data_IF_968084163222
#
_entry.id   IF_968084163222
#
_cell.length_a   1.000
_cell.length_b   1.000
_cell.length_c   1.000
_cell.angle_alpha   90.00
_cell.angle_beta   90.00
_cell.angle_gamma   90.00
#
_symmetry.space_group_name_H-M   'P 1'
#
loop_
_entity.id
_entity.type
_entity.pdbx_description
1 polymer ?
#
# COMPACT_ATOMS: atom_id res chain seq x y z
N UNK A 1 19.26 23.29 16.09
CA UNK A 1 18.23 22.11 16.49
C UNK A 1 17.60 21.98 15.54
N UNK A 2 17.82 20.45 14.67
CA UNK A 2 16.95 20.09 13.56
C UNK A 2 15.91 19.63 14.22
N UNK A 3 14.86 20.15 13.82
CA UNK A 3 13.53 19.87 14.21
C UNK A 3 13.40 17.94 13.45
N UNK A 4 12.65 16.94 14.17
CA UNK A 4 12.36 15.85 13.88
C UNK A 4 12.13 16.10 12.08
N UNK A 5 12.67 15.51 11.36
CA UNK A 5 12.39 15.03 10.48
C UNK A 5 11.16 14.27 9.84
N UNK A 6 9.97 14.13 10.75
CA UNK A 6 9.21 12.92 10.36
C UNK A 6 8.10 13.71 10.77
N UNK A 7 6.65 13.48 9.57
CA UNK A 7 5.50 13.92 9.44
C UNK A 7 4.92 13.09 9.44
N UNK A 8 3.07 13.68 10.21
CA UNK A 8 2.19 12.60 9.85
C UNK A 8 1.57 12.87 8.61
N UNK A 9 1.26 12.32 7.94
CA UNK A 9 1.01 12.07 6.48
C UNK A 9 -0.58 11.73 6.63
N UNK A 10 -1.46 12.61 7.10
CA UNK A 10 -3.43 12.26 7.04
C UNK A 10 -3.81 12.35 6.32
N UNK A 11 -3.11 12.89 4.73
CA UNK A 11 -3.79 12.57 3.52
C UNK A 11 -3.69 11.24 2.62
N UNK A 12 -3.18 10.39 3.57
CA UNK A 12 -2.80 9.16 2.74
C UNK A 12 -3.43 8.43 3.64
N UNK A 13 -4.12 7.04 2.92
CA UNK A 13 -4.92 6.11 3.15
C UNK A 13 -4.19 4.55 2.89
N UNK A 14 -4.47 3.77 3.64
CA UNK A 14 -4.24 2.16 3.54
C UNK A 14 -5.47 0.94 2.91
N UNK A 15 -4.52 0.60 1.91
CA UNK A 15 -5.59 -0.49 1.49
C UNK A 15 -4.66 -1.70 1.48
N UNK A 16 -5.20 -3.02 2.68
CA UNK A 16 -4.39 -4.23 2.62
C UNK A 16 -5.27 -5.29 1.29
N UNK A 17 -4.80 -5.91 0.60
CA UNK A 17 -5.02 -6.54 -0.59
C UNK A 17 -4.67 -8.27 0.37
N UNK A 18 -5.70 -8.79 0.59
CA UNK A 18 -4.78 -10.38 1.42
C UNK A 18 -5.52 -11.55 0.42
N UNK A 19 -4.95 -12.64 0.18
CA UNK A 19 -5.55 -13.81 0.20
C UNK A 19 -4.45 -14.64 -1.27
N UNK A 20 -4.48 -15.85 -1.56
CA UNK A 20 -3.97 -16.78 -2.23
C UNK A 20 -3.86 -16.27 -3.80
N UNK A 21 -5.04 -15.57 -4.14
CA UNK A 21 -5.19 -15.54 -5.11
C UNK A 21 -4.68 -13.49 -5.49
N UNK A 22 -4.42 -13.03 -4.36
CA UNK A 22 -4.05 -11.45 -4.09
C UNK A 22 -3.18 -10.94 -5.57
N UNK A 23 -2.21 -11.89 -5.31
CA UNK A 23 -0.98 -11.15 -6.62
C UNK A 23 -1.78 -11.48 -8.26
N UNK A 24 -2.38 -12.38 -8.54
CA UNK A 24 -2.84 -12.51 -9.63
C UNK A 24 -4.15 -11.41 -9.92
N UNK A 25 -5.01 -11.28 -8.87
CA UNK A 25 -6.06 -10.65 -8.95
C UNK A 25 -5.48 -9.17 -9.10
N UNK A 26 -4.41 -8.67 -8.65
CA UNK A 26 -4.16 -7.47 -8.23
C UNK A 26 -3.57 -7.08 -9.81
N UNK A 27 -2.73 -8.27 -10.29
CA UNK A 27 -1.70 -7.85 -11.77
C UNK A 27 -2.75 -7.56 -12.87
N UNK A 28 -4.17 -7.91 -12.25
CA UNK A 28 -5.25 -7.70 -13.64
C UNK A 28 -6.34 -6.12 -13.69
N UNK A 29 -5.76 -5.66 -12.54
CA UNK A 29 -6.47 -4.74 -12.13
C UNK A 29 -5.52 -3.50 -12.30
N UNK A 30 -4.75 -3.55 -12.38
CA UNK A 30 -3.27 -2.34 -11.98
C UNK A 30 -2.54 -2.32 -13.42
N UNK A 31 -1.86 -1.02 -14.10
CA UNK A 31 -1.12 -0.30 -14.87
C UNK A 31 0.25 -0.99 -14.82
N UNK A 32 0.62 -0.93 -13.45
CA UNK A 32 2.50 -1.85 -13.78
C UNK A 32 1.95 -3.55 -12.63
N UNK A 33 3.22 -4.11 -13.16
CA UNK A 33 3.19 -5.48 -12.75
C UNK A 33 3.55 -5.61 -11.30
N UNK A 34 2.67 -6.36 -10.49
CA UNK A 34 3.02 -6.37 -9.29
C UNK A 34 3.66 -8.32 -8.91
N UNK A 35 3.93 -8.58 -10.00
CA UNK A 35 4.81 -9.82 -9.94
C UNK A 35 5.56 -9.58 -9.79
N UNK A 36 6.48 -10.54 -8.87
CA UNK A 36 8.01 -10.24 -8.73
C UNK A 36 8.40 -9.25 -7.92
N UNK A 37 7.16 -8.47 -7.15
CA UNK A 37 7.52 -7.49 -5.92
C UNK A 37 7.95 -8.43 -4.57
N UNK A 38 9.18 -8.22 -4.38
CA UNK A 38 9.78 -8.68 -3.09
C UNK A 38 9.42 -8.32 -1.66
N UNK A 39 8.94 -9.46 -1.31
CA UNK A 39 8.21 -8.84 0.31
C UNK A 39 9.30 -8.67 0.98
N UNK A 40 8.63 -7.94 1.87
CA UNK A 40 9.25 -6.45 2.64
C UNK A 40 8.76 -7.02 4.38
N UNK A 41 9.60 -7.40 5.07
CA UNK A 41 9.62 -7.66 6.66
C UNK A 41 8.86 -6.52 7.13
N UNK A 42 8.11 -7.08 8.64
CA UNK A 42 7.80 -5.71 9.14
C UNK A 42 8.96 -4.92 9.76
N UNK A 43 9.20 -4.02 9.91
CA UNK A 43 10.45 -3.43 10.19
C UNK A 43 11.90 -3.00 9.97
N UNK A 44 11.28 -4.39 8.07
CA UNK A 44 12.17 -3.60 7.20
C UNK A 44 11.67 -2.53 6.52
N UNK A 45 12.99 -1.71 5.20
CA UNK A 45 12.31 -0.95 4.37
C UNK A 45 12.58 -1.36 2.89
N UNK A 46 11.62 -1.14 2.54
CA UNK A 46 11.04 -1.30 0.79
C UNK A 46 12.19 -0.71 -0.02
N UNK A 47 12.78 -1.57 -0.73
CA UNK A 47 14.12 -0.50 -1.01
C UNK A 47 14.19 -0.94 -3.08
N UNK A 48 13.87 0.32 -3.81
CA UNK A 48 13.91 0.16 -5.04
C UNK A 48 12.73 -0.48 -5.43
N UNK A 49 13.01 -0.50 -7.26
CA UNK A 49 11.55 -1.06 -8.34
C UNK A 49 11.49 -2.26 -7.96
N UNK A 50 11.92 -3.30 -7.11
CA UNK A 50 11.54 -4.57 -6.61
C UNK A 50 10.58 -4.77 -5.00
N UNK A 51 11.06 -3.73 -4.39
CA UNK A 51 10.14 -3.78 -3.46
C UNK A 51 8.77 -3.10 -3.50
N UNK A 52 8.93 -1.62 -3.99
CA UNK A 52 7.66 -0.86 -3.83
C UNK A 52 7.75 -0.86 -5.41
N UNK A 53 6.76 -0.31 -6.08
CA UNK A 53 5.97 0.39 -7.55
C UNK A 53 5.03 1.06 -7.45
N UNK A 54 5.13 2.59 -8.06
CA UNK A 54 3.70 3.02 -8.80
C UNK A 54 3.16 2.41 -9.16
N UNK A 55 1.41 2.60 -9.31
CA UNK A 55 0.65 2.18 -9.91
C UNK A 55 -0.64 2.44 -10.60
N UNK A 56 -1.18 2.31 -10.88
CA UNK A 56 -2.65 2.81 -11.45
C UNK A 56 -3.69 2.18 -11.36
N UNK A 57 -5.12 2.60 -11.08
CA UNK A 57 -6.33 1.58 -11.48
C UNK A 57 -6.87 2.64 -12.54
N UNK A 58 -7.62 1.93 -13.43
CA UNK A 58 -8.27 3.03 -14.75
C UNK A 58 -9.19 2.10 -15.10
N UNK A 59 -10.33 3.05 -15.38
CA UNK A 59 -11.66 2.47 -16.56
C UNK A 59 -11.56 1.37 -17.53
N UNK A 60 -12.08 0.61 -18.22
CA UNK A 60 -11.88 -0.01 -18.95
C UNK A 60 -11.83 1.11 -20.76
N UNK A 61 -11.87 2.15 -20.73
CA UNK A 61 -12.13 3.68 -21.53
C UNK A 61 -10.06 3.91 -20.80
N UNK A 62 -9.25 3.71 -20.04
CA UNK A 62 -7.90 3.95 -19.62
C UNK A 62 -8.12 5.17 -19.10
N UNK A 63 -9.20 5.75 -18.43
CA UNK A 63 -9.14 7.10 -17.61
C UNK A 63 -8.42 6.76 -16.27
N UNK A 64 -7.76 7.40 -15.68
CA UNK A 64 -7.02 6.43 -14.92
C UNK A 64 -7.99 7.47 -13.38
N UNK A 65 -8.14 6.98 -12.13
CA UNK A 65 -9.14 6.54 -11.48
C UNK A 65 -8.16 6.93 -9.91
N UNK A 66 -7.17 6.06 -9.52
CA UNK A 66 -6.50 5.84 -8.42
C UNK A 66 -5.35 5.98 -9.18
N UNK A 67 -4.12 6.21 -8.55
CA UNK A 67 -2.81 6.13 -8.11
C UNK A 67 -2.14 5.38 -6.70
N UNK A 68 -1.46 4.54 -6.71
CA UNK A 68 -1.02 3.95 -5.92
C UNK A 68 0.37 3.30 -5.50
N UNK A 69 1.24 3.94 -4.38
CA UNK A 69 2.12 2.59 -4.07
C UNK A 69 1.99 1.05 -3.15
N UNK A 70 2.38 0.52 -4.38
CA UNK A 70 2.56 -0.67 -3.85
C UNK A 70 4.04 -1.62 -3.58
N UNK A 71 3.39 -2.23 -1.94
CA UNK A 71 4.55 -3.03 -1.68
C UNK A 71 3.88 -4.52 -1.18
N UNK A 72 4.57 -4.99 -1.47
CA UNK A 72 4.31 -6.80 -0.85
C UNK A 72 4.61 -6.84 0.55
N UNK A 73 3.85 -7.40 1.37
CA UNK A 73 4.38 -7.85 2.67
C UNK A 73 4.75 -8.97 2.82
N UNK A 74 6.01 -9.67 3.81
CA UNK A 74 6.59 -10.96 4.15
C UNK A 74 5.07 -11.14 5.43
N UNK A 75 4.06 -11.93 5.05
CA UNK A 75 3.16 -12.83 6.12
C UNK A 75 3.23 -13.93 5.55
N UNK A 76 3.72 -14.45 6.60
CA UNK A 76 3.59 -16.45 6.85
C UNK A 76 2.26 -17.18 6.39
N UNK A 77 1.10 -16.26 7.04
CA UNK A 77 0.17 -16.73 6.74
C UNK A 77 -0.68 -16.64 5.28
N UNK A 78 -0.74 -15.44 4.75
CA UNK A 78 -0.95 -15.17 3.33
C UNK A 78 -0.59 -13.80 2.39
N UNK A 79 -0.60 -14.04 1.84
CA UNK A 79 0.15 -12.94 0.07
C UNK A 79 -0.87 -11.83 0.86
N UNK A 80 0.29 -10.95 1.11
CA UNK A 80 -0.75 -9.41 1.58
C UNK A 80 -0.05 -8.31 0.81
N UNK A 81 -0.61 -7.41 -0.34
CA UNK A 81 -0.13 -6.29 -0.77
C UNK A 81 -0.70 -5.01 0.28
N UNK A 82 -0.03 -3.90 0.43
CA UNK A 82 -0.67 -2.89 0.92
C UNK A 82 -0.33 -1.29 -0.30
N UNK A 83 -1.55 -0.98 -0.20
CA UNK A 83 -1.66 0.28 -1.15
C UNK A 83 -1.65 1.49 -0.49
N UNK A 84 -0.75 2.18 -0.83
CA UNK A 84 -0.84 3.40 -0.37
C UNK A 84 -1.58 4.62 -1.30
N UNK A 85 -2.73 5.17 -0.93
CA UNK A 85 -3.51 5.71 -1.74
C UNK A 85 -3.84 7.28 -1.00
N UNK A 86 -4.08 7.99 -2.21
CA UNK A 86 -4.91 9.44 -1.42
C UNK A 86 -6.10 8.80 -0.49
N UNK A 87 -6.07 9.46 0.69
CA UNK A 87 -7.13 8.88 1.60
C UNK A 87 -8.60 9.47 1.55
N UNK A 88 -9.09 10.83 0.73
CA UNK A 88 -10.27 11.11 0.89
C UNK A 88 -10.92 10.10 -0.95
N UNK A 89 -9.76 9.27 -1.29
CA UNK A 89 -10.51 8.31 -2.65
C UNK A 89 -10.03 6.85 -2.10
N UNK A 90 -9.85 6.48 -0.97
CA UNK A 90 -9.11 4.84 -0.50
C UNK A 90 -10.34 4.53 -0.09
N UNK A 91 -11.77 4.60 0.46
CA UNK A 91 -12.52 3.66 0.55
C UNK A 91 -13.28 3.55 -0.77
N UNK A 92 -13.83 4.49 -1.44
CA UNK A 92 -14.05 4.14 -2.89
C UNK A 92 -13.69 3.62 -3.87
N UNK A 93 -12.24 3.43 -3.81
CA UNK A 93 -11.05 2.46 -4.66
C UNK A 93 -11.08 1.22 -4.51
N UNK A 94 -11.10 1.34 -2.35
CA UNK A 94 -10.90 -0.44 -1.95
C UNK A 94 -12.37 -0.62 -2.54
N UNK A 95 -13.89 -0.57 -2.39
CA UNK A 95 -14.80 -0.74 -2.84
C UNK A 95 -15.24 -1.21 -4.40
N UNK A 96 -14.39 -0.28 -5.38
CA UNK A 96 -13.83 -1.08 -6.91
C UNK A 96 -13.16 -2.01 -6.88
N UNK A 97 -12.47 -2.23 -6.17
CA UNK A 97 -11.51 -3.45 -6.20
C UNK A 97 -12.26 -4.56 -5.73
N UNK A 98 -13.12 -4.62 -4.60
CA UNK A 98 -14.02 -5.51 -4.45
C UNK A 98 -14.84 -5.76 -5.61
N UNK A 99 -15.35 -4.85 -6.03
CA UNK A 99 -16.09 -5.43 -7.21
C UNK A 99 -16.19 -6.29 -8.13
N UNK A 100 -14.72 -6.50 -8.31
CA UNK A 100 -13.95 -7.71 -8.96
C UNK A 100 -13.44 -8.55 -8.65
N UNK A 101 -13.23 -8.68 -6.76
CA UNK A 101 -12.98 -9.81 -6.25
C UNK A 101 -13.72 -11.66 -6.64
N UNK A 102 -14.66 -11.46 -7.93
CA UNK A 102 -15.31 -12.63 -7.70
C UNK A 102 -14.80 -13.63 -8.11
N UNK A 103 -14.99 -14.85 -7.57
CA UNK A 103 -13.82 -16.44 -7.83
C UNK A 103 -12.78 -16.10 -7.32
N UNK A 104 -12.00 -15.27 -6.66
CA UNK A 104 -10.72 -15.02 -6.21
C UNK A 104 -10.98 -14.91 -4.98
N UNK A 105 -10.02 -15.97 -4.02
CA UNK A 105 -9.42 -16.20 -2.57
C UNK A 105 -9.14 -14.57 -2.39
N UNK A 106 -9.61 -13.45 -2.05
CA UNK A 106 -9.04 -12.34 -1.93
C UNK A 106 -10.10 -11.59 -0.64
N UNK A 107 -9.33 -10.66 0.01
CA UNK A 107 -10.45 -9.49 0.89
C UNK A 107 -9.44 -8.59 0.36
N UNK A 108 -10.14 -7.01 0.35
CA UNK A 108 -9.64 -5.74 0.21
C UNK A 108 -10.39 -5.13 1.49
N UNK A 109 -9.21 -4.67 2.09
CA UNK A 109 -9.79 -3.56 3.44
C UNK A 109 -9.77 -2.44 3.52
N UNK A 110 -9.80 -1.04 3.47
CA UNK A 110 -9.38 0.24 3.66
C UNK A 110 -9.16 0.12 4.81
N UNK A 111 -7.64 0.12 5.41
CA UNK A 111 -7.23 0.86 6.68
C UNK A 111 -7.04 1.83 6.80
N UNK A 112 -7.42 2.81 6.43
CA UNK A 112 -6.69 4.15 7.30
C UNK A 112 -7.14 4.84 8.10
N UNK A 113 -8.44 4.15 8.68
CA UNK A 113 -8.88 4.62 10.06
C UNK A 113 -7.80 3.80 11.00
N UNK A 114 -7.37 2.82 10.62
CA UNK A 114 -6.48 2.02 11.40
C UNK A 114 -4.86 1.94 11.63
N UNK A 115 -4.51 2.54 10.70
CA UNK A 115 -3.03 3.15 10.13
C UNK A 115 -2.94 4.32 10.66
N UNK A 116 -1.85 4.94 11.06
CA UNK A 116 -1.33 6.32 10.61
C UNK A 116 -0.22 6.15 9.43
N UNK A 117 0.07 6.87 8.84
CA UNK A 117 1.19 7.08 7.69
C UNK A 117 1.77 7.87 7.70
N UNK A 118 3.52 8.22 8.34
CA UNK A 118 4.10 8.72 8.45
C UNK A 118 5.18 8.89 7.38
N UNK A 119 5.41 10.39 6.61
CA UNK A 119 6.79 10.45 5.98
C UNK A 119 8.22 10.66 6.96
N UNK A 120 9.40 10.20 7.02
CA UNK A 120 10.34 11.11 6.86
C UNK A 120 11.16 11.48 5.61
N UNK A 121 12.21 12.23 6.15
CA UNK A 121 13.23 13.07 5.00
C UNK A 121 14.54 12.30 5.45
N UNK A 122 14.62 11.78 6.38
CA UNK A 122 15.73 11.67 6.92
C UNK A 122 16.16 9.93 6.78
N UNK A 123 17.13 8.62 6.45
CA UNK A 123 17.10 7.52 7.30
C UNK A 123 16.18 7.07 8.35
N UNK A 124 15.32 5.88 7.55
CA UNK A 124 14.10 5.23 8.85
C UNK A 124 15.47 5.29 10.18
N UNK A 125 16.28 4.47 9.96
CA UNK A 125 16.90 4.04 11.21
C UNK A 125 17.55 5.42 12.29
N UNK A 126 17.73 6.42 11.72
CA UNK A 126 17.65 7.89 12.54
C UNK A 126 16.39 8.34 12.96
N UNK A 127 15.60 8.09 12.51
CA UNK A 127 14.10 8.68 12.28
C UNK A 127 13.21 7.82 13.86
N UNK A 128 13.54 6.44 13.96
CA UNK A 128 12.96 5.33 14.68
C UNK A 128 12.92 6.42 16.27
N UNK A 129 14.02 6.91 16.65
CA UNK A 129 13.92 7.08 18.30
C UNK A 129 13.12 8.42 18.55
N UNK A 130 13.02 8.88 17.29
CA UNK A 130 12.02 10.59 17.41
C UNK A 130 10.47 10.04 16.60
N UNK A 131 9.69 8.60 16.50
CA UNK A 131 8.85 8.25 16.36
C UNK A 131 7.95 9.07 17.24
N UNK A 132 6.53 9.16 17.35
CA UNK A 132 5.68 9.62 17.71
C UNK A 132 5.09 8.50 19.00
N UNK A 133 4.16 8.43 19.79
CA UNK A 133 3.68 7.44 20.83
C UNK A 133 2.34 6.91 20.05
N UNK A 134 1.99 7.66 18.84
CA UNK A 134 0.55 7.76 18.46
C UNK A 134 1.18 6.85 16.47
N UNK A 135 2.02 6.34 16.63
CA UNK A 135 2.99 5.29 15.39
C UNK A 135 2.93 4.29 15.25
#
# INVERSE_FOLDING_TARGET
>A
MNPPTICRLPGWGLILVEGPDASSFLQGQLTNSVLGLSPTSSGAIAQGSSAARLTGYCTAKGRLLASAWISLHSSPAVTQYALFVSRDIAAVFAKRLTMFVLRSKVTVRDMSEAWSIYGALEPIAQALPHLPADA
#
